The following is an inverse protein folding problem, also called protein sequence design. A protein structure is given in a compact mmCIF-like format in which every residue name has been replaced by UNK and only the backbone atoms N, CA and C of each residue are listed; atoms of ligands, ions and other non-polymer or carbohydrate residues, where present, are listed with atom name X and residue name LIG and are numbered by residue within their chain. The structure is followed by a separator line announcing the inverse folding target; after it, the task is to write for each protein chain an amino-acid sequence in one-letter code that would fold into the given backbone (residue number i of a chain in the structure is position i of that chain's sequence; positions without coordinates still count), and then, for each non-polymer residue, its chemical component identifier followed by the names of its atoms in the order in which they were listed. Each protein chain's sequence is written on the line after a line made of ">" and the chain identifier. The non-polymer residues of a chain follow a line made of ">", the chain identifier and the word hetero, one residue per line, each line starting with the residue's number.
data_IF_681160556547
#
_entry.id   IF_681160556547
#
_cell.length_a   1.000
_cell.length_b   1.000
_cell.length_c   1.000
_cell.angle_alpha   90.00
_cell.angle_beta   90.00
_cell.angle_gamma   90.00
#
_symmetry.space_group_name_H-M   'P 1'
#
loop_
_entity.id
_entity.type
_entity.pdbx_description
1 polymer ?
#
# COMPACT_ATOMS: atom_id res chain seq x y z
N UNK A 1 -12.39 -16.13 29.62
CA UNK A 1 -11.72 -15.10 29.36
C UNK A 1 -9.98 -14.84 29.78
N UNK A 2 -8.99 -14.85 28.81
CA UNK A 2 -7.64 -14.49 29.49
C UNK A 2 -7.18 -13.83 28.53
N UNK A 3 -7.31 -12.46 28.60
CA UNK A 3 -6.54 -11.60 27.65
C UNK A 3 -4.85 -11.24 28.43
N UNK A 4 -4.27 -11.96 27.17
CA UNK A 4 -2.72 -12.05 27.19
C UNK A 4 -2.71 -10.72 27.10
N UNK A 5 -2.03 -10.77 28.62
CA UNK A 5 -1.14 -8.62 29.02
C UNK A 5 0.19 -8.98 28.95
N UNK A 6 0.36 -10.34 27.84
CA UNK A 6 1.68 -10.29 27.68
C UNK A 6 1.98 -10.60 26.19
N UNK A 7 2.49 -9.37 25.50
CA UNK A 7 3.43 -9.50 24.35
C UNK A 7 4.71 -10.07 24.39
N UNK A 8 4.90 -11.15 24.29
CA UNK A 8 6.54 -11.97 24.41
C UNK A 8 7.84 -11.22 23.40
N UNK A 9 8.63 -10.80 23.71
CA UNK A 9 9.41 -10.56 22.30
C UNK A 9 9.39 -11.33 20.94
N UNK A 10 8.87 -12.35 21.33
CA UNK A 10 8.88 -13.88 20.07
C UNK A 10 8.03 -13.25 19.45
N UNK A 11 6.82 -12.15 19.48
CA UNK A 11 6.21 -11.19 18.40
C UNK A 11 6.49 -10.52 17.93
N UNK A 12 7.73 -10.12 18.12
CA UNK A 12 9.02 -9.03 17.16
C UNK A 12 9.91 -10.22 16.78
N UNK A 13 9.44 -11.21 16.10
CA UNK A 13 10.13 -11.90 15.46
C UNK A 13 10.31 -11.35 13.56
N UNK A 14 11.40 -11.91 12.94
CA UNK A 14 11.33 -11.73 11.78
C UNK A 14 10.17 -11.52 10.71
N UNK A 15 9.30 -12.06 11.12
CA UNK A 15 8.05 -12.30 10.37
C UNK A 15 7.49 -11.12 10.51
N UNK A 16 7.06 -10.48 11.64
CA UNK A 16 6.98 -8.76 11.83
C UNK A 16 7.35 -7.86 11.15
N UNK A 17 8.58 -8.02 11.28
CA UNK A 17 9.98 -7.18 10.48
C UNK A 17 9.37 -6.72 9.02
N UNK A 18 9.68 -8.27 8.03
CA UNK A 18 9.77 -8.78 6.77
C UNK A 18 7.74 -8.48 6.34
N UNK A 19 6.84 -8.42 7.41
CA UNK A 19 5.87 -7.85 6.77
C UNK A 19 5.39 -6.52 7.03
N UNK A 20 6.18 -5.55 7.70
CA UNK A 20 6.48 -3.96 7.92
C UNK A 20 7.09 -3.18 6.21
N UNK A 21 8.12 -4.55 5.84
CA UNK A 21 8.55 -3.90 4.54
C UNK A 21 7.97 -4.44 3.49
N UNK A 22 7.14 -5.57 3.68
CA UNK A 22 5.93 -5.66 2.30
C UNK A 22 5.09 -4.75 1.91
N UNK A 23 4.28 -4.50 3.38
CA UNK A 23 3.27 -3.20 3.66
C UNK A 23 3.37 -2.05 2.53
N UNK A 24 5.22 -1.83 2.73
CA UNK A 24 5.64 0.22 2.49
C UNK A 24 5.81 -0.56 0.60
N UNK A 25 6.06 -1.81 0.10
CA UNK A 25 6.61 -2.12 -0.66
C UNK A 25 5.40 -2.13 -1.95
N UNK A 26 4.37 -2.83 -1.08
CA UNK A 26 3.22 -2.37 -1.55
C UNK A 26 2.48 -1.27 -1.86
N UNK A 27 2.41 -0.76 -0.75
CA UNK A 27 1.77 0.79 -0.88
C UNK A 27 2.64 1.49 -2.05
N UNK A 28 4.40 1.29 -1.77
CA UNK A 28 5.17 2.33 -2.54
C UNK A 28 5.73 3.38 -1.34
N UNK A 29 7.27 3.08 -2.09
CA UNK A 29 8.45 4.19 -1.37
C UNK A 29 8.31 5.53 -0.63
N UNK A 30 7.03 6.36 -1.77
CA UNK A 30 7.06 7.65 -2.02
C UNK A 30 5.71 8.08 -1.70
N UNK A 31 5.02 7.36 -0.99
CA UNK A 31 3.60 7.53 -0.58
C UNK A 31 3.59 6.42 1.30
N UNK A 32 2.92 7.80 2.23
CA UNK A 32 2.86 6.95 3.26
C UNK A 32 0.91 6.80 3.40
N UNK A 33 0.13 7.27 2.61
CA UNK A 33 -0.84 6.76 2.64
C UNK A 33 -0.93 5.37 1.27
N UNK A 34 -0.39 5.61 0.12
CA UNK A 34 -0.12 4.15 -0.26
C UNK A 34 0.28 3.17 0.87
N UNK A 35 1.50 2.97 1.58
CA UNK A 35 1.68 2.53 2.72
C UNK A 35 0.85 1.72 3.21
N UNK A 36 -0.15 2.86 3.65
CA UNK A 36 -1.48 2.35 4.45
C UNK A 36 -2.64 1.46 4.11
N UNK A 37 -2.83 1.86 2.84
CA UNK A 37 -3.71 1.21 1.72
C UNK A 37 -2.89 -0.29 1.41
N UNK A 38 -1.47 -0.63 1.06
CA UNK A 38 -0.84 -1.23 1.13
C UNK A 38 -0.89 -2.31 2.27
N UNK A 39 -0.72 -2.19 3.26
CA UNK A 39 -0.78 -2.99 4.93
C UNK A 39 -2.33 -3.41 4.86
N UNK A 40 -3.54 -2.61 4.64
CA UNK A 40 -4.96 -2.73 4.40
C UNK A 40 -5.00 -3.68 3.43
N UNK A 41 -4.70 -3.71 2.40
CA UNK A 41 -4.90 -4.95 1.02
C UNK A 41 -3.86 -6.42 1.88
N UNK A 42 -2.66 -6.36 2.15
CA UNK A 42 -1.93 -7.49 2.55
C UNK A 42 -2.47 -8.12 3.96
N UNK A 43 -3.05 -7.46 4.91
CA UNK A 43 -3.47 -7.89 6.21
C UNK A 43 -4.84 -8.88 5.76
N UNK A 44 -5.68 -8.11 4.63
CA UNK A 44 -7.16 -8.87 4.18
C UNK A 44 -6.42 -10.04 3.57
N UNK A 45 -5.20 -10.17 2.75
CA UNK A 45 -5.41 -11.24 1.82
C UNK A 45 -4.71 -11.92 2.83
N UNK A 46 -3.85 -11.57 4.35
CA UNK A 46 -3.78 -12.26 5.68
C UNK A 46 -4.50 -13.11 6.32
N UNK A 47 -5.96 -12.43 6.34
CA UNK A 47 -6.88 -13.09 6.62
C UNK A 47 -7.75 -14.15 5.62
N UNK A 48 -7.72 -13.91 4.78
CA UNK A 48 -8.51 -15.05 3.50
C UNK A 48 -7.87 -16.21 3.51
N UNK A 49 -6.43 -15.66 3.40
CA UNK A 49 -5.34 -17.23 3.04
C UNK A 49 -4.72 -17.41 4.13
N UNK A 50 -4.37 -16.88 5.34
CA UNK A 50 -4.09 -17.61 6.57
C UNK A 50 -5.06 -18.78 7.00
N UNK A 51 -6.41 -18.51 7.14
CA UNK A 51 -7.48 -19.52 7.38
C UNK A 51 -7.26 -21.08 6.66
N UNK A 52 -7.03 -20.89 5.24
CA UNK A 52 -6.89 -22.24 4.42
C UNK A 52 -5.45 -22.52 4.57
N UNK A 53 -4.20 -22.03 4.31
CA UNK A 53 -3.08 -22.22 4.49
C UNK A 53 -1.75 -21.64 4.90
N UNK A 54 -2.15 -21.33 6.47
CA UNK A 54 -1.22 -21.15 7.07
C UNK A 54 0.53 -21.39 7.39
N UNK A 55 0.74 -22.56 7.11
CA UNK A 55 1.84 -23.25 6.76
C UNK A 55 2.87 -22.35 5.52
N UNK A 56 1.56 -21.97 4.29
CA UNK A 56 2.16 -21.60 3.10
C UNK A 56 2.22 -19.79 3.04
N UNK A 57 1.61 -19.44 3.78
CA UNK A 57 1.47 -18.28 3.70
C UNK A 57 3.03 -17.42 3.54
N UNK A 58 4.27 -17.48 4.11
CA UNK A 58 5.18 -17.19 3.96
C UNK A 58 5.93 -17.03 2.26
N UNK A 59 5.59 -18.35 1.68
CA UNK A 59 6.00 -18.23 0.02
C UNK A 59 4.99 -17.53 -0.18
N UNK A 60 3.84 -17.51 -0.20
CA UNK A 60 2.66 -16.78 -0.85
C UNK A 60 3.05 -15.13 -0.70
N UNK A 61 3.32 -14.83 0.84
CA UNK A 61 4.16 -13.31 0.97
C UNK A 61 5.25 -13.03 0.21
N UNK A 62 6.08 -14.09 -0.01
CA UNK A 62 7.35 -13.35 -0.55
C UNK A 62 7.28 -13.46 -1.94
N UNK A 63 6.19 -14.28 -2.88
CA UNK A 63 6.16 -14.44 -4.54
C UNK A 63 5.13 -13.35 -4.53
N UNK A 64 4.11 -13.11 -3.74
CA UNK A 64 3.31 -11.47 -3.95
C UNK A 64 4.13 -9.97 -3.70
N UNK A 65 5.32 -10.39 -3.06
CA UNK A 65 5.90 -9.03 -3.02
C UNK A 65 6.75 -8.84 -3.83
N UNK A 66 8.08 -10.38 -4.39
CA UNK A 66 8.44 -9.83 -5.71
C UNK A 66 7.40 -9.70 -7.01
N UNK A 67 6.30 -10.32 -7.13
CA UNK A 67 5.58 -9.67 -8.13
C UNK A 67 5.24 -8.21 -7.86
N UNK A 68 4.98 -7.83 -6.80
CA UNK A 68 4.19 -6.11 -6.71
C UNK A 68 5.61 -5.05 -7.27
N UNK A 69 7.13 -5.82 -6.45
CA UNK A 69 8.31 -4.76 -6.79
C UNK A 69 8.74 -4.62 -7.85
N UNK A 70 8.55 -6.00 -8.64
CA UNK A 70 9.08 -5.88 -10.61
C UNK A 70 7.85 -4.92 -10.87
N UNK A 71 6.51 -5.16 -10.86
CA UNK A 71 5.46 -4.93 -11.58
C UNK A 71 4.71 -3.68 -11.56
N UNK A 72 5.18 -2.57 -10.15
CA UNK A 72 4.89 -1.67 -9.64
C UNK A 72 5.98 -0.48 -8.74
N UNK A 73 7.01 -0.60 -9.38
CA UNK A 73 8.06 -0.44 -8.65
C UNK A 73 7.76 1.15 -8.10
N UNK A 74 6.82 2.15 -8.45
CA UNK A 74 6.19 2.71 -7.87
C UNK A 74 5.33 2.92 -7.05
N UNK A 75 4.93 1.68 -6.55
CA UNK A 75 3.41 1.03 -5.66
C UNK A 75 2.16 2.22 -6.23
N UNK A 76 1.54 1.73 -5.46
CA UNK A 76 -0.03 2.55 -5.50
C UNK A 76 0.46 4.16 -5.43
N UNK A 77 1.17 4.39 -5.08
CA UNK A 77 1.30 5.40 -5.08
C UNK A 77 1.19 6.28 -6.22
N UNK A 78 2.02 6.13 -6.84
CA UNK A 78 1.79 6.51 -8.67
C UNK A 78 0.86 6.33 -9.31
N UNK A 79 -0.26 5.18 -8.93
CA UNK A 79 -1.63 5.19 -9.38
C UNK A 79 -2.24 6.26 -8.86
N UNK A 80 -2.47 6.52 -7.91
CA UNK A 80 -3.27 8.04 -6.89
C UNK A 80 -2.62 9.26 -7.54
N UNK A 81 -1.66 9.34 -7.75
CA UNK A 81 -1.02 10.68 -8.69
C UNK A 81 -1.84 11.07 -9.81
N UNK A 82 -1.87 9.69 -10.36
CA UNK A 82 -2.13 9.40 -11.90
C UNK A 82 -4.00 9.46 -11.73
N UNK A 83 -4.65 9.00 -10.84
CA UNK A 83 -5.75 8.65 -11.20
C UNK A 83 -6.36 10.45 -10.35
N UNK A 84 -5.60 11.20 -9.08
CA UNK A 84 -5.67 12.72 -9.11
C UNK A 84 -5.68 13.58 -9.52
N UNK A 85 -4.43 13.69 -10.39
CA UNK A 85 -3.83 14.35 -11.21
C UNK A 85 -5.03 14.03 -12.81
N UNK A 86 -5.91 13.28 -12.97
CA UNK A 86 -6.86 12.73 -14.01
C UNK A 86 -7.73 13.73 -13.48
N UNK A 87 -8.26 14.01 -12.47
CA UNK A 87 -9.37 14.07 -12.05
C UNK A 87 -9.26 15.22 -11.22
N UNK A 88 -8.45 16.02 -11.07
CA UNK A 88 -7.75 17.37 -10.99
C UNK A 88 -6.80 18.49 -12.32
N UNK A 89 -7.75 17.83 -13.42
CA UNK A 89 -7.58 18.14 -14.77
C UNK A 89 -8.29 19.13 -15.57
N UNK A 90 -9.66 19.73 -14.91
CA UNK A 90 -10.42 20.77 -15.75
C UNK A 90 -10.87 22.09 -14.45
N UNK A 91 -10.62 23.10 -14.74
CA UNK A 91 -10.63 24.34 -14.29
C UNK A 91 -9.79 25.13 -15.11
N UNK A 92 -8.95 25.35 -15.93
CA UNK A 92 -7.98 27.46 -16.68
C UNK A 92 -8.08 26.65 -18.21
N UNK A 93 -9.50 26.94 -18.51
CA UNK A 93 -9.52 27.19 -19.92
C UNK A 93 -10.41 28.26 -19.93
N UNK A 94 -10.43 29.09 -19.09
CA UNK A 94 -11.44 31.07 -19.71
C UNK A 94 -10.59 31.56 -18.87
N UNK A 95 -9.43 31.96 -18.96
CA UNK A 95 -8.54 32.68 -19.60
C UNK A 95 -9.02 33.84 -20.31
N UNK A 96 -8.86 35.29 -19.56
CA UNK A 96 -8.42 36.12 -20.16
C UNK A 96 -8.74 36.81 -21.65
N UNK A 97 -10.04 37.41 -21.13
CA UNK A 97 -10.91 37.97 -22.43
C UNK A 97 -10.92 39.44 -21.35
N UNK A 98 -10.76 39.95 -20.36
CA UNK A 98 -11.14 41.22 -19.78
C UNK A 98 -10.00 42.31 -19.56
N UNK A 99 -9.18 41.80 -19.92
CA UNK A 99 -7.75 42.77 -19.32
C UNK A 99 -7.36 43.29 -20.81
N UNK A 100 -7.58 43.32 -21.93
CA UNK A 100 -7.68 43.54 -23.11
C UNK A 100 -7.74 44.57 -23.98
N UNK A 101 -9.09 45.17 -23.47
CA UNK A 101 -10.02 46.26 -24.07
C UNK A 101 -10.58 47.03 -22.97
N UNK A 102 -10.29 48.63 -22.70
CA UNK A 102 -10.77 49.64 -22.24
C UNK A 102 -10.21 49.61 -21.27
#
# INVERSE_FOLDING_TARGET
>A
VMVTQYVSPTSMEIMLSISMVIWAAVGGRTSLLGAMIGAILINLGQSYAGDEFQQHWLIILGVVFVIVVLFLPKGLAGLFELILGKISGNNNRTKNETGQKA
#
